data_IF_665276317171
#
_entry.id   IF_665276317171
#
_cell.length_a   1.000
_cell.length_b   1.000
_cell.length_c   1.000
_cell.angle_alpha   90.00
_cell.angle_beta   90.00
_cell.angle_gamma   90.00
#
_symmetry.space_group_name_H-M   'P 1'
#
loop_
_entity.id
_entity.type
_entity.pdbx_description
1 polymer ?
#
# COMPACT_ATOMS: atom_id res chain seq x y z
N UNK A 1 -6.07 -30.83 0.12
CA UNK A 1 -6.08 -30.11 -1.18
C UNK A 1 -5.22 -28.51 -0.87
N UNK A 2 -3.85 -28.55 -1.28
CA UNK A 2 -2.76 -27.66 -0.71
C UNK A 2 -1.89 -27.46 -1.96
N UNK A 3 -2.39 -26.52 -2.64
CA UNK A 3 -1.67 -26.26 -4.13
C UNK A 3 -1.03 -24.90 -3.88
N UNK A 4 0.57 -25.81 -4.00
CA UNK A 4 1.45 -24.92 -3.77
C UNK A 4 2.49 -24.62 -5.13
N UNK A 5 1.70 -23.15 -5.65
CA UNK A 5 2.24 -22.30 -7.31
C UNK A 5 2.31 -21.53 -6.77
N UNK A 6 2.58 -20.62 -5.60
CA UNK A 6 3.31 -19.27 -5.77
C UNK A 6 3.85 -19.33 -4.24
N UNK A 7 5.39 -19.29 -4.28
CA UNK A 7 6.31 -19.61 -3.81
C UNK A 7 5.90 -17.93 -2.77
N UNK A 8 5.30 -16.92 -2.79
CA UNK A 8 5.39 -16.38 -1.86
C UNK A 8 3.83 -16.57 -1.61
N UNK A 9 4.09 -16.60 0.42
CA UNK A 9 2.58 -16.18 1.00
C UNK A 9 1.63 -15.42 0.54
N UNK A 10 0.58 -15.73 -0.19
CA UNK A 10 -0.64 -15.04 -0.28
C UNK A 10 -0.68 -13.31 0.30
N UNK A 11 -0.48 -12.48 -0.14
CA UNK A 11 -0.34 -11.16 0.27
C UNK A 11 -1.95 -11.47 0.96
N UNK A 12 -1.74 -11.38 2.43
CA UNK A 12 -2.92 -11.91 2.97
C UNK A 12 -3.78 -10.10 2.85
N UNK A 13 -5.86 -10.50 2.64
CA UNK A 13 -6.42 -9.59 1.89
C UNK A 13 -6.09 -8.53 2.86
N UNK A 14 -6.02 -8.35 3.98
CA UNK A 14 -5.87 -6.74 4.66
C UNK A 14 -4.80 -5.71 4.15
N UNK A 15 -3.74 -6.52 3.61
CA UNK A 15 -2.62 -5.77 2.74
C UNK A 15 -2.97 -5.18 1.36
N UNK A 16 -3.70 -6.05 0.84
CA UNK A 16 -4.58 -5.25 -0.48
C UNK A 16 -5.95 -4.08 0.26
N UNK A 17 -6.21 -4.62 1.40
CA UNK A 17 -7.24 -4.03 1.42
C UNK A 17 -6.52 -2.53 1.83
N UNK A 18 -5.27 -2.59 2.55
CA UNK A 18 -3.76 -1.38 2.66
C UNK A 18 -3.96 -0.85 1.90
N UNK A 19 -3.75 -1.51 0.45
CA UNK A 19 -3.18 -0.56 -0.37
C UNK A 19 -4.39 -0.04 -0.98
N UNK A 20 -5.75 -0.49 -1.03
CA UNK A 20 -6.77 0.29 -1.72
C UNK A 20 -6.91 1.57 -1.02
N UNK A 21 -7.12 1.36 0.56
CA UNK A 21 -7.11 2.43 1.51
C UNK A 21 -6.30 3.72 0.88
N UNK A 22 -5.21 3.50 0.79
CA UNK A 22 -4.00 4.40 0.56
C UNK A 22 -4.32 4.71 -0.97
N UNK A 23 -4.37 4.05 -1.92
CA UNK A 23 -5.01 4.21 -3.63
C UNK A 23 -6.22 5.32 -3.32
N UNK A 24 -6.96 4.83 -2.56
CA UNK A 24 -8.08 5.84 -2.69
C UNK A 24 -7.79 7.38 -2.22
N UNK A 25 -7.28 7.08 -0.82
CA UNK A 25 -6.86 8.49 0.02
C UNK A 25 -5.80 9.40 -1.07
N UNK A 26 -4.95 8.79 -1.77
CA UNK A 26 -4.00 9.30 -2.80
C UNK A 26 -4.87 9.91 -4.04
N UNK A 27 -5.64 9.39 -4.41
CA UNK A 27 -6.42 9.78 -5.71
C UNK A 27 -7.43 10.69 -5.24
N UNK A 28 -7.40 10.78 -4.28
CA UNK A 28 -8.84 12.41 -3.42
C UNK A 28 -7.64 13.64 -3.56
N UNK A 29 -6.50 13.68 -3.38
CA UNK A 29 -5.82 14.84 -3.59
C UNK A 29 -6.16 14.93 -5.29
N UNK A 30 -6.93 15.97 -5.22
CA UNK A 30 -7.04 16.45 -6.38
C UNK A 30 -6.67 17.28 -7.91
N UNK A 31 -5.29 16.86 -7.74
CA UNK A 31 -4.20 17.27 -8.04
C UNK A 31 -3.98 16.42 -9.53
N UNK A 32 -4.04 16.74 -10.45
CA UNK A 32 -4.54 16.17 -11.52
C UNK A 32 -3.05 15.71 -12.14
N UNK A 33 -1.87 15.00 -11.68
CA UNK A 33 -0.26 15.00 -11.88
C UNK A 33 -0.72 12.80 -12.02
N UNK A 34 -0.87 11.90 -12.79
CA UNK A 34 -0.72 10.82 -13.61
C UNK A 34 0.00 10.13 -11.73
N UNK A 35 0.48 10.93 -11.02
CA UNK A 35 1.46 9.84 -10.52
C UNK A 35 1.11 9.92 -8.94
N UNK A 36 0.07 8.74 -8.46
CA UNK A 36 -0.03 8.53 -6.71
C UNK A 36 0.86 8.14 -6.28
N UNK A 37 1.41 9.48 -5.67
CA UNK A 37 2.69 9.52 -3.98
C UNK A 37 2.08 9.89 -3.14
N UNK A 38 2.44 9.04 -2.31
CA UNK A 38 2.08 9.42 -0.46
C UNK A 38 3.33 9.15 0.29
N UNK A 39 3.83 10.48 1.24
CA UNK A 39 4.66 9.74 2.56
C UNK A 39 4.62 8.63 2.81
N UNK A 40 5.80 8.07 3.70
CA UNK A 40 5.58 7.01 4.46
C UNK A 40 4.58 7.08 5.85
N UNK A 41 5.04 8.14 6.23
CA UNK A 41 4.49 8.59 7.76
C UNK A 41 2.90 8.76 7.20
N UNK A 42 2.61 9.56 6.19
CA UNK A 42 1.01 9.72 5.70
C UNK A 42 0.95 8.21 5.65
N UNK A 43 1.07 7.73 4.84
CA UNK A 43 0.64 6.29 4.59
C UNK A 43 0.00 5.59 5.82
N UNK A 44 1.64 5.54 6.78
CA UNK A 44 1.22 5.11 7.99
C UNK A 44 -0.14 5.63 8.83
N UNK A 45 -0.25 6.92 8.40
CA UNK A 45 -1.27 7.80 9.70
C UNK A 45 -2.51 7.46 8.93
N UNK A 46 -2.53 6.95 7.87
CA UNK A 46 -3.94 6.81 7.21
C UNK A 46 -4.49 5.42 7.20
N UNK A 47 -3.60 4.22 6.76
CA UNK A 47 -3.26 2.84 7.52
C UNK A 47 -4.29 3.00 8.84
N UNK A 48 -3.37 3.74 10.06
CA UNK A 48 -4.18 3.58 11.50
C UNK A 48 -5.12 4.21 12.00
N UNK A 49 -5.29 5.24 10.94
CA UNK A 49 -7.01 5.93 11.08
C UNK A 49 -8.22 4.80 10.00
N UNK A 50 -7.49 4.16 9.24
CA UNK A 50 -8.39 3.10 8.86
C UNK A 50 -8.93 2.42 9.75
N UNK A 51 -10.29 2.17 10.60
CA UNK A 51 -10.74 1.49 11.54
C UNK A 51 -11.23 0.02 10.84
N UNK A 52 -11.22 0.35 9.38
CA UNK A 52 -11.54 -0.91 8.79
C UNK A 52 -10.03 -2.18 9.35
N UNK A 53 -9.22 -1.55 8.96
CA UNK A 53 -8.09 -2.58 9.31
C UNK A 53 -7.20 -2.80 10.57
N UNK A 54 -7.70 -1.64 11.58
CA UNK A 54 -7.69 -1.67 12.94
C UNK A 54 -5.96 -2.06 13.06
N UNK A 55 -4.46 -1.30 12.05
CA UNK A 55 -3.89 -2.21 12.22
C UNK A 55 -2.69 -1.14 13.47
N UNK A 56 -2.27 -2.03 14.09
CA UNK A 56 -0.87 -1.11 14.78
C UNK A 56 -0.11 -0.49 13.86
N UNK A 57 0.89 0.35 14.29
CA UNK A 57 2.02 1.49 13.54
C UNK A 57 2.99 0.09 12.97
N UNK A 58 2.99 -0.65 13.60
CA UNK A 58 4.05 -2.02 13.42
C UNK A 58 3.48 -3.07 12.05
N UNK A 59 2.10 -3.06 11.95
CA UNK A 59 1.51 -3.51 10.85
C UNK A 59 1.05 -2.59 9.85
N UNK A 60 0.76 -1.54 9.84
CA UNK A 60 0.97 -0.67 8.61
C UNK A 60 2.16 -0.38 8.85
N UNK A 61 3.45 -0.55 8.98
CA UNK A 61 4.82 -0.46 8.91
C UNK A 61 4.79 -1.65 8.14
N UNK A 62 4.73 -3.47 8.68
CA UNK A 62 4.37 -4.32 7.55
C UNK A 62 4.11 -4.60 6.40
N UNK A 63 2.57 -4.09 6.63
CA UNK A 63 1.69 -3.91 4.94
C UNK A 63 2.93 -3.03 3.95
N UNK A 64 3.31 -2.21 4.36
CA UNK A 64 4.21 -0.67 3.25
C UNK A 64 5.35 -1.54 2.61
N UNK A 65 6.26 -2.40 3.53
CA UNK A 65 7.49 -3.23 3.71
C UNK A 65 6.93 -4.15 2.66
N UNK A 66 6.10 -4.61 2.85
CA UNK A 66 5.03 -5.86 1.91
C UNK A 66 4.38 -5.38 0.24
N UNK A 67 4.31 -4.50 0.24
CA UNK A 67 3.44 -3.43 -0.89
C UNK A 67 5.07 -3.21 -1.78
N UNK A 68 5.71 -2.98 -0.99
CA UNK A 68 7.38 -2.14 -1.82
C UNK A 68 8.21 -3.70 -2.26
N UNK A 69 7.95 -4.39 -1.07
CA UNK A 69 8.97 -5.92 -1.87
C UNK A 69 8.66 -6.33 -3.14
N UNK A 70 7.26 -6.35 -2.75
CA UNK A 70 5.94 -6.90 -4.10
C UNK A 70 6.15 -6.08 -5.45
N UNK A 71 6.49 -4.76 -5.31
CA UNK A 71 6.55 -3.83 -6.48
C UNK A 71 5.17 -3.05 -6.74
N UNK A 72 4.03 -2.96 -5.46
CA UNK A 72 3.23 -2.83 -5.74
C UNK A 72 3.01 -0.67 -5.70
N UNK A 73 4.65 -0.54 -4.76
CA UNK A 73 4.84 0.64 -4.51
C UNK A 73 6.25 0.47 -4.68
N UNK A 74 6.87 2.47 -5.11
CA UNK A 74 8.06 2.57 -5.03
C UNK A 74 8.03 3.56 -4.14
N UNK A 75 9.59 3.41 -3.31
CA UNK A 75 10.11 4.58 -2.24
C UNK A 75 10.99 5.79 -3.11
N UNK A 76 10.40 6.76 -3.22
CA UNK A 76 11.39 7.90 -3.55
C UNK A 76 11.22 8.70 -2.54
N UNK A 77 12.52 9.56 -2.23
CA UNK A 77 12.48 10.74 -1.10
C UNK A 77 11.11 10.89 -0.06
N UNK A 78 11.48 9.19 0.20
CA UNK A 78 10.58 8.91 1.50
C UNK A 78 9.07 8.81 1.17
N UNK A 79 8.49 8.86 0.36
CA UNK A 79 7.30 9.14 -0.48
C UNK A 79 6.84 7.92 -1.84
N UNK A 80 6.08 7.24 -1.07
CA UNK A 80 5.61 5.77 -1.82
C UNK A 80 4.76 6.10 -2.68
N UNK A 81 5.57 6.25 -4.31
CA UNK A 81 4.64 6.07 -5.31
C UNK A 81 4.17 4.86 -5.83
N UNK A 82 2.83 4.85 -6.34
CA UNK A 82 2.03 3.25 -6.95
C UNK A 82 2.77 3.45 -8.53
N UNK A 83 3.38 1.99 -8.28
CA UNK A 83 3.70 1.34 -10.02
C UNK A 83 2.43 1.44 -10.75
N UNK A 84 1.83 2.29 -11.02
CA UNK A 84 0.26 2.22 -11.96
C UNK A 84 1.40 1.37 -13.58
N UNK A 85 1.00 0.60 -13.91
CA UNK A 85 1.55 0.18 -15.15
C UNK A 85 0.95 1.14 -16.19
N UNK A 86 1.50 1.82 -16.87
CA UNK A 86 0.92 3.17 -18.11
C UNK A 86 0.14 1.60 -19.01
N UNK A 87 -1.06 2.24 -19.36
CA UNK A 87 -1.57 1.13 -20.47
C UNK A 87 -2.12 1.88 -21.48
#
# INVERSE_FOLDING_TARGET
MHDSTDPRPPLSEWILDAYDVLCTHSLNSDDHDDVQSVPREQALEILLRSNELALEPEDANFALIRLLERGYFYEVDDELRVTAPEN
#
